data_IF_438042712946
#
_entry.id   IF_438042712946
#
_cell.length_a   1.000
_cell.length_b   1.000
_cell.length_c   1.000
_cell.angle_alpha   90.00
_cell.angle_beta   90.00
_cell.angle_gamma   90.00
#
_symmetry.space_group_name_H-M   'P 1'
#
loop_
_entity.id
_entity.type
_entity.pdbx_description
1 polymer ?
#
# COMPACT_ATOMS: atom_id res chain seq x y z
N UNK A 1 -25.88 28.00 -25.66
CA UNK A 1 -24.37 28.07 -24.55
C UNK A 1 -24.75 27.89 -23.28
N UNK A 2 -25.64 28.35 -22.53
CA UNK A 2 -25.63 27.97 -21.06
C UNK A 2 -25.74 26.80 -20.99
N UNK A 3 -26.91 25.73 -21.03
CA UNK A 3 -27.39 24.54 -21.62
C UNK A 3 -26.08 23.69 -21.90
N UNK A 4 -25.37 23.88 -23.06
CA UNK A 4 -24.12 23.26 -23.53
C UNK A 4 -23.05 23.16 -22.40
N UNK A 5 -22.98 24.25 -21.74
CA UNK A 5 -21.56 24.43 -20.81
C UNK A 5 -21.93 23.83 -19.34
N UNK A 6 -23.79 23.59 -19.40
CA UNK A 6 -23.78 23.05 -18.07
C UNK A 6 -23.65 21.30 -18.42
N UNK A 7 -24.14 21.14 -19.59
CA UNK A 7 -23.90 19.31 -19.77
C UNK A 7 -22.15 18.91 -20.03
N UNK A 8 -21.65 20.27 -20.10
CA UNK A 8 -20.24 19.67 -20.30
C UNK A 8 -19.34 19.74 -19.55
N UNK A 9 -20.32 20.82 -18.05
CA UNK A 9 -19.78 21.11 -16.61
C UNK A 9 -20.09 19.56 -15.94
N UNK A 10 -21.17 18.93 -16.30
CA UNK A 10 -21.68 17.77 -15.24
C UNK A 10 -20.59 16.93 -16.07
N UNK A 11 -20.65 16.59 -17.17
CA UNK A 11 -19.98 15.27 -17.71
C UNK A 11 -18.09 15.49 -17.23
N UNK A 12 -17.95 16.12 -16.82
CA UNK A 12 -16.65 16.67 -16.00
C UNK A 12 -16.68 16.40 -15.17
N UNK A 13 -17.56 16.56 -14.09
CA UNK A 13 -18.12 15.95 -12.82
C UNK A 13 -17.77 14.54 -12.75
N UNK A 14 -18.64 13.86 -13.57
CA UNK A 14 -18.79 12.33 -13.29
C UNK A 14 -17.32 11.81 -13.90
N UNK A 15 -16.82 12.35 -14.95
CA UNK A 15 -15.72 11.64 -15.53
C UNK A 15 -14.31 11.65 -14.25
N UNK A 16 -13.98 13.20 -13.50
CA UNK A 16 -13.50 12.87 -12.24
C UNK A 16 -14.29 12.07 -10.93
N UNK A 17 -15.08 11.63 -10.73
CA UNK A 17 -15.64 10.79 -9.66
C UNK A 17 -15.02 9.46 -10.13
N UNK A 18 -15.17 9.02 -11.25
CA UNK A 18 -15.02 7.53 -12.14
C UNK A 18 -13.64 7.74 -12.04
N UNK A 19 -12.69 8.64 -12.60
CA UNK A 19 -11.50 9.11 -12.73
C UNK A 19 -10.97 8.59 -10.91
N UNK A 20 -11.16 9.32 -10.16
CA UNK A 20 -10.72 8.99 -8.40
C UNK A 20 -11.25 8.02 -7.86
N UNK A 21 -12.25 7.02 -8.04
CA UNK A 21 -13.12 6.14 -7.78
C UNK A 21 -11.74 4.81 -8.07
N UNK A 22 -11.52 5.15 -9.71
CA UNK A 22 -10.74 3.87 -10.07
C UNK A 22 -9.36 3.79 -10.17
N UNK A 23 -8.64 5.30 -9.88
CA UNK A 23 -7.65 5.20 -9.04
C UNK A 23 -7.56 4.59 -7.69
N UNK A 24 -8.14 4.44 -6.82
CA UNK A 24 -8.48 4.09 -5.58
C UNK A 24 -8.53 2.92 -5.74
N UNK A 25 -9.34 2.15 -6.63
CA UNK A 25 -9.49 0.26 -6.98
C UNK A 25 -8.40 0.30 -7.13
N UNK A 26 -7.46 0.53 -7.79
CA UNK A 26 -5.80 0.24 -8.26
C UNK A 26 -5.11 -0.04 -7.23
N UNK A 27 -4.88 1.22 -6.52
CA UNK A 27 -4.05 1.68 -5.67
C UNK A 27 -4.29 0.46 -4.31
N UNK A 28 -6.31 0.08 -4.14
CA UNK A 28 -5.78 -0.57 -3.04
C UNK A 28 -5.59 -1.96 -3.45
N UNK A 29 -6.03 -2.18 -4.66
CA UNK A 29 -5.55 -4.19 -5.27
C UNK A 29 -3.94 -3.75 -5.43
N UNK A 30 -3.10 -3.04 -5.49
CA UNK A 30 -1.64 -3.16 -5.39
C UNK A 30 -1.57 -3.28 -4.31
N UNK A 31 -2.00 -2.63 -2.85
CA UNK A 31 -1.76 -2.40 -1.60
C UNK A 31 -2.04 -4.02 -1.30
N UNK A 32 -2.92 -4.82 -1.45
CA UNK A 32 -3.29 -5.79 -1.15
C UNK A 32 -2.20 -6.93 -1.35
N UNK A 33 -1.90 -7.00 -2.83
CA UNK A 33 -0.89 -7.87 -3.56
C UNK A 33 -0.16 -7.86 -3.00
N UNK A 34 0.77 -6.35 -2.29
CA UNK A 34 1.89 -5.90 -1.88
C UNK A 34 1.77 -6.76 -0.31
N UNK A 35 0.58 -6.62 0.60
CA UNK A 35 0.42 -7.09 1.35
C UNK A 35 0.82 -8.35 1.92
N UNK A 36 -0.24 -9.48 1.00
CA UNK A 36 -0.15 -10.61 0.17
C UNK A 36 1.44 -11.58 0.38
N UNK A 37 2.40 -10.66 -0.39
CA UNK A 37 3.64 -11.12 -0.76
C UNK A 37 4.67 -11.00 0.52
N UNK A 38 4.36 -10.01 1.27
CA UNK A 38 4.75 -9.63 2.39
C UNK A 38 4.57 -10.65 3.60
N UNK A 39 2.90 -11.32 3.95
CA UNK A 39 2.60 -12.02 4.47
C UNK A 39 3.22 -13.46 4.15
N UNK A 40 3.05 -13.72 2.72
CA UNK A 40 3.38 -15.04 2.61
C UNK A 40 5.43 -15.16 2.58
N UNK A 41 6.15 -14.12 2.76
CA UNK A 41 7.08 -14.04 2.59
C UNK A 41 7.46 -14.32 4.84
N UNK A 42 6.65 -13.72 5.59
CA UNK A 42 6.61 -13.73 6.68
C UNK A 42 6.35 -15.25 7.21
N UNK A 43 5.67 -15.98 6.74
CA UNK A 43 5.23 -17.18 6.78
C UNK A 43 6.02 -18.12 6.82
N UNK A 44 7.02 -18.32 5.39
CA UNK A 44 7.94 -18.95 4.87
C UNK A 44 9.22 -18.88 6.17
N UNK A 45 9.12 -17.32 6.53
CA UNK A 45 10.51 -17.36 7.24
C UNK A 45 10.28 -18.02 8.56
N UNK A 46 8.68 -17.69 9.26
CA UNK A 46 8.83 -18.34 10.32
C UNK A 46 8.97 -20.22 10.52
N UNK A 47 7.97 -20.32 9.30
CA UNK A 47 8.00 -22.28 9.08
C UNK A 47 9.84 -22.16 9.13
N UNK A 48 10.65 -21.76 8.33
CA UNK A 48 11.76 -22.00 8.25
C UNK A 48 12.50 -21.97 9.63
N UNK A 49 12.48 -20.81 10.21
CA UNK A 49 12.81 -20.33 11.92
C UNK A 49 12.82 -21.52 12.98
N UNK A 50 11.54 -21.50 12.76
CA UNK A 50 10.43 -23.27 13.69
C UNK A 50 11.46 -24.45 13.02
N UNK A 51 11.45 -25.07 12.04
CA UNK A 51 12.24 -26.47 11.70
C UNK A 51 13.97 -26.37 11.86
N UNK A 52 14.37 -25.12 11.90
CA UNK A 52 15.75 -25.29 11.99
C UNK A 52 16.35 -24.49 13.47
N UNK A 53 15.15 -25.05 14.60
CA UNK A 53 15.23 -24.49 16.31
C UNK A 53 15.76 -23.01 16.04
N UNK A 54 15.40 -22.01 15.12
CA UNK A 54 16.24 -20.54 14.79
C UNK A 54 14.98 -19.35 15.56
N UNK A 55 14.35 -20.03 16.49
CA UNK A 55 13.00 -19.42 16.17
C UNK A 55 13.08 -18.72 17.76
N UNK A 56 13.97 -17.74 17.78
CA UNK A 56 14.34 -16.92 19.00
C UNK A 56 13.22 -16.16 19.12
N UNK A 57 13.20 -15.58 20.82
CA UNK A 57 12.22 -14.30 21.27
C UNK A 57 12.37 -12.99 20.47
N UNK A 58 13.69 -13.01 19.37
CA UNK A 58 13.74 -11.77 19.18
C UNK A 58 12.75 -11.74 17.91
N UNK A 59 13.40 -12.90 17.17
CA UNK A 59 12.77 -13.04 16.28
C UNK A 59 10.94 -13.11 16.17
N UNK A 60 10.31 -13.87 18.04
CA UNK A 60 8.87 -13.35 17.26
C UNK A 60 8.05 -12.53 17.70
N UNK A 61 9.40 -11.72 18.24
CA UNK A 61 8.77 -10.41 18.41
C UNK A 61 8.75 -9.45 17.39
N UNK A 62 10.03 -9.63 16.31
CA UNK A 62 10.17 -9.00 15.36
C UNK A 62 9.06 -9.19 14.26
N UNK A 63 8.30 -10.80 14.02
CA UNK A 63 7.78 -11.48 13.58
C UNK A 63 6.27 -10.97 13.91
N UNK A 64 5.76 -10.81 14.85
CA UNK A 64 4.79 -9.90 15.18
C UNK A 64 4.51 -8.73 14.91
N UNK A 65 5.72 -7.88 15.32
CA UNK A 65 5.81 -6.49 14.72
C UNK A 65 5.34 -6.57 12.87
N UNK A 66 6.16 -7.17 12.50
CA UNK A 66 6.02 -7.49 10.64
C UNK A 66 4.35 -7.39 10.35
N UNK A 67 3.95 -8.83 10.96
CA UNK A 67 2.53 -9.15 10.67
C UNK A 67 1.60 -7.96 11.12
N UNK A 68 1.79 -7.26 12.32
CA UNK A 68 1.05 -6.14 12.80
C UNK A 68 1.35 -4.87 11.28
N UNK A 69 2.19 -4.38 10.93
CA UNK A 69 2.56 -3.68 9.88
C UNK A 69 1.74 -4.07 8.22
N UNK A 70 1.60 -5.63 8.49
CA UNK A 70 1.42 -5.94 7.00
C UNK A 70 -0.14 -6.06 6.77
N UNK A 71 -0.87 -6.19 8.35
CA UNK A 71 -2.15 -5.93 8.40
C UNK A 71 -2.69 -4.52 8.52
N UNK A 72 -1.82 -3.08 8.97
CA UNK A 72 -1.97 -2.09 8.75
C UNK A 72 -2.14 -1.77 7.11
N UNK A 73 -1.17 -2.46 6.61
CA UNK A 73 -0.84 -2.02 5.09
C UNK A 73 -1.92 -2.68 4.69
N UNK A 74 -2.60 -3.54 4.46
CA UNK A 74 -3.54 -4.06 3.81
C UNK A 74 -5.36 -3.42 3.88
N UNK A 75 -5.57 -2.90 2.90
CA UNK A 75 -6.65 -2.38 2.95
C UNK A 75 -8.04 -3.44 3.25
N UNK A 76 -7.84 -4.05 2.88
CA UNK A 76 -8.56 -5.38 3.41
C UNK A 76 -9.33 -5.28 4.86
N UNK A 77 -8.19 -5.61 5.64
CA UNK A 77 -8.08 -5.92 6.97
C UNK A 77 -8.02 -4.79 8.12
N UNK A 78 -8.29 -2.99 7.75
CA UNK A 78 -8.70 -1.76 8.47
C UNK A 78 -8.14 -1.70 9.65
N UNK A 79 -6.69 -2.11 9.98
CA UNK A 79 -5.90 -2.21 11.11
C UNK A 79 -5.32 -0.53 10.88
N UNK A 80 -5.62 -0.01 12.41
CA UNK A 80 -4.78 1.26 12.27
C UNK A 80 -3.55 1.04 13.15
N UNK A 81 -2.30 2.01 12.50
CA UNK A 81 -1.38 1.85 13.47
C UNK A 81 -0.79 3.00 14.39
N UNK A 82 -0.30 2.57 15.29
CA UNK A 82 0.11 3.44 16.10
C UNK A 82 0.97 4.87 15.52
N UNK A 83 1.78 4.75 14.85
CA UNK A 83 2.83 5.64 14.36
C UNK A 83 2.28 5.76 12.96
N UNK A 84 1.95 5.04 12.35
CA UNK A 84 2.04 5.21 10.87
C UNK A 84 0.39 5.59 9.79
N UNK A 85 0.31 6.36 9.54
CA UNK A 85 -0.87 7.13 8.67
C UNK A 85 -0.59 6.37 7.24
N UNK A 86 -2.38 6.94 6.64
CA UNK A 86 -2.85 6.18 5.44
C UNK A 86 -1.68 6.78 4.48
N UNK A 87 -1.22 7.81 4.63
CA UNK A 87 -0.55 8.89 3.31
C UNK A 87 1.19 7.82 3.15
N UNK A 88 1.63 7.38 4.28
CA UNK A 88 2.55 6.41 4.18
C UNK A 88 2.78 5.60 3.86
N UNK A 89 1.78 4.81 3.56
CA UNK A 89 1.47 3.72 2.59
C UNK A 89 1.92 4.19 1.18
N UNK A 90 1.64 5.03 0.87
CA UNK A 90 2.28 5.56 -0.81
C UNK A 90 3.73 5.50 -0.62
N UNK A 91 4.41 6.03 0.28
CA UNK A 91 5.65 6.10 0.04
C UNK A 91 6.39 4.63 0.43
N UNK A 92 5.97 3.90 0.76
CA UNK A 92 6.10 2.38 0.85
C UNK A 92 6.45 1.77 -0.22
N UNK A 93 5.48 2.05 -1.49
CA UNK A 93 5.42 1.77 -2.62
C UNK A 93 6.50 2.48 -4.04
N UNK A 94 6.01 3.65 -3.51
CA UNK A 94 7.11 4.42 -4.55
C UNK A 94 8.50 3.51 -4.39
N UNK A 95 9.11 2.59 -5.46
CA UNK A 95 10.33 2.57 -5.37
C UNK A 95 11.03 3.65 -5.97
N UNK A 96 11.42 4.62 -4.46
CA UNK A 96 11.81 6.37 -5.62
C UNK A 96 12.44 6.06 -6.88
N UNK A 97 11.68 6.37 -7.75
CA UNK A 97 12.63 6.49 -9.09
C UNK A 97 13.69 7.41 -8.63
N UNK A 98 14.89 7.17 -8.40
CA UNK A 98 16.21 7.54 -7.79
C UNK A 98 15.72 9.01 -9.10
N UNK A 99 15.32 9.95 -8.89
CA UNK A 99 15.93 11.31 -9.32
C UNK A 99 17.27 11.41 -10.12
N UNK A 100 17.48 10.58 -11.42
CA UNK A 100 18.83 11.37 -11.96
C UNK A 100 18.83 12.46 -12.43
N UNK A 101 18.81 13.46 -11.38
CA UNK A 101 18.82 14.96 -11.37
C UNK A 101 20.62 14.73 -11.77
N UNK A 102 21.13 14.31 -12.89
CA UNK A 102 22.03 14.79 -13.37
C UNK A 102 22.01 16.10 -14.20
N UNK A 103 22.79 16.93 -13.12
CA UNK A 103 23.46 18.53 -13.22
C UNK A 103 23.09 18.74 -14.93
N UNK A 104 22.10 19.65 -15.42
CA UNK A 104 22.28 20.43 -16.90
C UNK A 104 22.74 21.99 -16.35
N UNK A 105 23.99 22.12 -16.35
CA UNK A 105 24.58 23.46 -16.58
C UNK A 105 24.92 23.89 -17.94
#
# INVERSE_FOLDING_TARGET
MEEEEKIRKEFQKKREVELQRTKELFNNAIYHNKAKIVREYLNELETKASLNNQLTIELQDWLKWAKDKTDWFDPMIKKEDILLYESDKEDLIQIKKKENNFYRY
#
